data_IF_165874422273
#
_entry.id   IF_165874422273
#
_cell.length_a   1.000
_cell.length_b   1.000
_cell.length_c   1.000
_cell.angle_alpha   90.00
_cell.angle_beta   90.00
_cell.angle_gamma   90.00
#
_symmetry.space_group_name_H-M   'P 1'
#
loop_
_entity.id
_entity.type
_entity.pdbx_description
1 polymer ?
#
# COMPACT_ATOMS: atom_id res chain seq x y z
N UNK A 1 -6.87 16.07 -25.64
CA UNK A 1 -5.47 16.46 -24.71
C UNK A 1 -4.77 15.40 -24.85
N UNK A 2 -3.43 15.04 -25.72
CA UNK A 2 -2.75 13.52 -25.42
C UNK A 2 -2.05 14.51 -24.30
N UNK A 3 -2.39 13.56 -23.30
CA UNK A 3 -1.10 13.76 -21.81
C UNK A 3 -0.23 12.85 -22.00
N UNK A 4 1.18 12.88 -22.22
CA UNK A 4 2.39 11.87 -22.16
C UNK A 4 2.15 10.69 -20.95
N UNK A 5 2.28 9.78 -21.44
CA UNK A 5 2.04 8.68 -20.28
C UNK A 5 3.60 8.87 -19.12
N UNK A 6 3.44 8.58 -17.94
CA UNK A 6 4.51 9.02 -17.14
C UNK A 6 5.71 8.07 -17.35
N UNK A 7 6.75 8.00 -17.70
CA UNK A 7 7.81 7.35 -17.80
C UNK A 7 8.59 6.23 -16.85
N UNK A 8 8.59 6.80 -15.69
CA UNK A 8 8.75 6.49 -14.35
C UNK A 8 8.50 6.63 -13.37
N UNK A 9 8.49 6.49 -11.87
CA UNK A 9 8.10 6.67 -10.88
C UNK A 9 9.50 7.73 -9.94
N UNK A 10 8.52 9.15 -9.22
CA UNK A 10 9.31 9.87 -8.51
C UNK A 10 9.70 9.03 -7.27
N UNK A 11 10.92 9.12 -6.23
CA UNK A 11 11.10 8.35 -5.24
C UNK A 11 10.15 7.97 -4.12
N UNK A 12 9.22 9.31 -4.13
CA UNK A 12 7.86 9.14 -3.17
C UNK A 12 7.01 8.61 -3.55
N UNK A 13 6.99 7.75 -4.70
CA UNK A 13 5.91 7.45 -5.58
C UNK A 13 6.55 5.61 -5.37
N UNK A 14 8.20 5.66 -5.13
CA UNK A 14 8.26 4.06 -5.08
C UNK A 14 8.61 4.01 -3.54
N UNK A 15 8.65 4.63 -2.89
CA UNK A 15 8.28 4.83 -1.20
C UNK A 15 6.40 4.18 -1.03
N UNK A 16 6.02 5.18 -1.84
CA UNK A 16 4.32 4.93 -1.71
C UNK A 16 3.83 2.80 -2.51
N UNK A 17 4.53 2.82 -3.22
CA UNK A 17 4.88 1.29 -3.87
C UNK A 17 4.86 0.22 -2.82
N UNK A 18 6.15 0.31 -2.26
CA UNK A 18 7.01 -0.27 -0.73
C UNK A 18 5.45 -0.67 0.00
N UNK A 19 5.66 0.19 0.61
CA UNK A 19 4.73 0.33 1.73
C UNK A 19 3.23 0.13 1.54
N UNK A 20 2.39 0.73 0.33
CA UNK A 20 1.36 -0.41 -0.02
C UNK A 20 1.32 -1.42 -0.17
N UNK A 21 2.47 -2.58 -1.33
CA UNK A 21 2.55 -3.61 -0.88
C UNK A 21 3.07 -4.38 0.22
N UNK A 22 3.34 -3.40 1.45
CA UNK A 22 3.38 -4.10 2.54
C UNK A 22 5.10 -4.59 2.92
N UNK A 23 5.83 -4.05 1.80
CA UNK A 23 7.70 -3.81 2.26
C UNK A 23 8.06 -3.09 3.47
N UNK A 24 9.22 -3.19 4.06
CA UNK A 24 9.41 -2.33 4.73
C UNK A 24 10.14 -1.37 4.46
N UNK A 25 10.65 -0.02 5.03
CA UNK A 25 11.10 0.73 4.13
C UNK A 25 12.60 0.83 3.45
N UNK A 26 13.03 1.35 2.70
CA UNK A 26 14.44 0.87 1.26
C UNK A 26 15.30 1.55 2.51
N UNK A 27 15.27 2.88 2.81
CA UNK A 27 16.37 3.77 3.32
C UNK A 27 17.22 4.30 2.14
N UNK A 28 18.11 5.10 2.49
CA UNK A 28 19.49 5.62 1.52
C UNK A 28 20.26 5.14 0.66
N UNK A 29 19.50 3.68 0.39
CA UNK A 29 20.26 2.16 -0.32
C UNK A 29 20.55 1.14 0.34
N UNK A 30 21.57 -0.01 -0.24
CA UNK A 30 21.46 -1.02 0.40
C UNK A 30 22.36 -1.85 1.80
N UNK A 31 22.77 -0.24 2.61
CA UNK A 31 23.87 0.04 3.35
C UNK A 31 22.67 -0.46 4.85
N UNK A 32 21.57 -1.44 5.22
CA UNK A 32 21.02 -2.03 5.82
C UNK A 32 20.01 -2.99 5.72
N UNK A 33 20.67 -3.62 4.43
CA UNK A 33 19.76 -5.43 4.47
C UNK A 33 20.37 -6.62 4.99
N UNK A 34 19.69 -7.19 6.60
CA UNK A 34 20.19 -7.71 7.06
C UNK A 34 19.62 -8.80 6.84
N UNK A 35 19.00 -9.18 5.48
CA UNK A 35 19.06 -10.72 5.67
C UNK A 35 18.36 -11.01 3.90
N UNK A 36 18.87 -12.39 3.65
CA UNK A 36 18.69 -12.91 2.07
C UNK A 36 17.64 -13.05 1.27
N UNK A 37 16.31 -13.57 2.67
CA UNK A 37 15.14 -13.45 2.35
C UNK A 37 14.56 -12.31 1.77
N UNK A 38 14.78 -11.24 2.61
CA UNK A 38 14.95 -9.42 1.85
C UNK A 38 14.69 -9.63 0.20
N UNK A 39 16.51 -10.09 -0.04
CA UNK A 39 16.24 -10.11 -1.63
C UNK A 39 15.45 -9.96 -2.61
N UNK A 40 15.01 -11.49 -2.03
CA UNK A 40 14.43 -12.22 -3.37
C UNK A 40 13.49 -11.33 -3.38
N UNK A 41 12.27 -11.16 -2.52
CA UNK A 41 10.89 -10.19 -3.29
C UNK A 41 10.79 -8.91 -3.50
N UNK A 42 11.87 -8.12 -2.08
CA UNK A 42 12.49 -6.85 -2.38
C UNK A 42 12.60 -6.40 -3.89
N UNK A 43 13.73 -7.29 -3.97
CA UNK A 43 14.52 -6.98 -5.63
C UNK A 43 13.87 -6.78 -6.76
N UNK A 44 12.77 -8.09 -6.44
CA UNK A 44 11.44 -8.29 -7.93
C UNK A 44 10.93 -7.00 -7.84
N UNK A 45 10.38 -6.27 -6.26
CA UNK A 45 9.55 -5.06 -6.64
C UNK A 45 10.67 -3.98 -7.08
N UNK A 46 11.90 -3.96 -6.53
CA UNK A 46 12.84 -2.64 -7.20
C UNK A 46 12.72 -3.00 -8.73
N UNK A 47 13.19 -4.40 -9.39
CA UNK A 47 13.21 -4.74 -10.55
C UNK A 47 12.21 -4.14 -11.58
N UNK A 48 10.89 -4.57 -10.52
CA UNK A 48 9.49 -4.43 -11.75
C UNK A 48 9.66 -2.57 -11.59
N UNK A 49 9.27 -1.88 -10.31
CA UNK A 49 9.06 -0.38 -10.34
C UNK A 49 10.11 -0.07 -11.35
N UNK A 50 11.50 -0.02 -12.06
CA UNK A 50 12.63 0.66 -12.73
C UNK A 50 12.09 0.09 -14.21
N UNK A 51 11.60 -0.79 -14.50
CA UNK A 51 10.97 -1.32 -15.40
C UNK A 51 9.74 -1.41 -16.30
N UNK A 52 8.63 -1.11 -15.50
CA UNK A 52 7.67 -1.25 -16.34
C UNK A 52 7.67 -0.03 -17.21
N UNK A 53 6.66 -0.40 -18.38
CA UNK A 53 6.22 0.18 -19.51
C UNK A 53 5.29 1.31 -18.78
N UNK A 54 5.46 2.74 -19.49
CA UNK A 54 4.72 3.37 -19.49
C UNK A 54 3.15 3.68 -19.25
N UNK A 55 2.73 2.73 -20.10
CA UNK A 55 1.03 2.19 -19.24
C UNK A 55 0.92 1.93 -18.01
N UNK A 56 1.97 0.92 -17.44
CA UNK A 56 1.39 0.49 -16.52
C UNK A 56 2.36 0.91 -15.28
N UNK A 57 2.67 2.23 -15.46
CA UNK A 57 3.26 3.24 -14.61
C UNK A 57 1.92 4.11 -14.45
N UNK A 58 1.38 4.48 -15.38
CA UNK A 58 0.22 5.01 -15.05
C UNK A 58 -0.58 4.67 -14.43
N UNK A 59 -1.10 3.33 -14.28
CA UNK A 59 -2.33 2.57 -14.00
C UNK A 59 -1.27 2.37 -12.23
N UNK A 60 -0.03 2.31 -12.15
CA UNK A 60 0.10 2.24 -11.04
C UNK A 60 0.11 3.35 -10.10
N UNK A 61 -0.08 4.94 -10.58
CA UNK A 61 -0.16 5.84 -10.28
C UNK A 61 -1.68 5.85 -9.50
N UNK A 62 -2.40 5.41 -10.39
CA UNK A 62 -3.90 5.43 -10.11
C UNK A 62 -4.01 4.45 -8.85
N UNK A 63 -3.50 3.66 -8.32
CA UNK A 63 -3.48 2.66 -7.56
C UNK A 63 -2.74 3.12 -6.07
N UNK A 64 -2.21 4.02 -6.18
CA UNK A 64 -1.04 4.68 -5.61
C UNK A 64 -2.34 5.93 -4.81
N UNK A 65 -3.08 6.72 -6.12
CA UNK A 65 -4.30 7.81 -5.64
C UNK A 65 -5.62 7.09 -4.29
N UNK A 66 -5.73 6.05 -5.02
CA UNK A 66 -6.78 5.20 -4.77
C UNK A 66 -6.79 4.55 -2.92
N UNK A 67 -5.16 4.33 -3.14
CA UNK A 67 -4.81 3.46 -1.53
C UNK A 67 -4.74 4.71 -0.80
N UNK A 68 -4.00 5.84 -1.73
CA UNK A 68 -4.04 7.29 -0.49
C UNK A 68 -5.15 7.61 -0.07
N UNK A 69 -6.15 7.76 -0.47
CA UNK A 69 -7.51 8.41 -0.29
C UNK A 69 -8.09 7.14 0.28
N UNK A 70 -7.94 6.10 0.53
CA UNK A 70 -8.70 5.01 1.21
C UNK A 70 -7.89 4.76 2.58
N UNK A 71 -6.61 5.04 2.65
CA UNK A 71 -5.80 5.54 4.26
C UNK A 71 -6.29 6.54 4.63
N UNK A 72 -6.12 7.83 3.73
CA UNK A 72 -6.96 9.21 4.68
C UNK A 72 -7.74 9.04 5.48
N UNK A 73 -8.84 7.81 4.92
CA UNK A 73 -10.19 7.56 5.13
C UNK A 73 -10.48 6.94 6.22
N UNK A 74 -9.53 5.97 6.69
CA UNK A 74 -9.30 5.56 8.00
C UNK A 74 -9.37 6.20 9.52
N UNK A 75 -7.95 7.14 9.79
CA UNK A 75 -8.46 7.96 10.93
C UNK A 75 -9.48 8.61 11.28
N UNK A 76 -10.14 9.44 10.16
CA UNK A 76 -11.49 10.27 10.90
C UNK A 76 -12.42 9.39 11.11
N UNK A 77 -12.61 8.15 11.24
CA UNK A 77 -13.27 6.95 11.81
C UNK A 77 -13.16 7.60 13.44
N UNK A 78 -12.20 7.65 13.93
CA UNK A 78 -11.67 8.15 15.68
C UNK A 78 -12.65 8.84 16.29
N UNK A 79 -13.42 9.83 15.34
CA UNK A 79 -14.38 11.03 15.88
C UNK A 79 -15.88 10.21 16.61
N UNK A 80 -16.34 9.05 16.08
CA UNK A 80 -17.30 8.63 16.15
C UNK A 80 -17.10 6.78 17.39
N UNK A 81 -15.79 7.22 17.71
CA UNK A 81 -15.40 6.16 18.64
C UNK A 81 -15.90 5.86 20.04
N UNK A 82 -16.04 7.27 20.03
CA UNK A 82 -16.71 7.23 21.59
C UNK A 82 -18.77 7.73 21.52
N UNK A 83 -19.37 7.39 20.22
CA UNK A 83 -20.86 7.24 20.33
C UNK A 83 -21.56 6.83 19.38
N UNK A 84 -22.02 5.77 20.23
CA UNK A 84 -22.85 4.79 19.72
C UNK A 84 -23.79 5.18 18.87
N UNK A 85 -25.07 6.03 19.48
CA UNK A 85 -25.91 6.61 18.73
C UNK A 85 -26.33 8.54 19.31
N UNK A 86 -26.69 8.71 18.21
CA UNK A 86 -27.28 10.23 18.56
C UNK A 86 -28.34 10.64 17.50
N UNK A 87 -29.42 11.13 18.33
CA UNK A 87 -30.81 11.04 17.30
C UNK A 87 -31.44 10.10 16.76
N UNK A 88 -31.47 10.16 15.55
CA UNK A 88 -31.80 9.06 14.41
C UNK A 88 -30.73 8.66 13.58
N UNK A 89 -29.78 9.15 14.08
CA UNK A 89 -28.29 8.45 13.31
C UNK A 89 -28.02 7.33 14.37
N UNK A 90 -27.65 6.17 13.46
CA UNK A 90 -27.15 4.73 13.79
C UNK A 90 -25.58 4.95 13.00
N UNK A 91 -24.81 4.72 14.01
CA UNK A 91 -23.15 4.29 13.52
C UNK A 91 -23.42 3.08 13.11
N UNK A 92 -22.38 2.67 12.24
CA UNK A 92 -22.26 1.23 11.89
C UNK A 92 -20.67 1.10 12.45
N UNK A 93 -21.02 0.30 13.22
CA UNK A 93 -19.67 -0.26 14.74
C UNK A 93 -18.54 -1.06 13.93
N UNK A 94 -18.74 -1.40 12.11
CA UNK A 94 -17.90 -2.61 11.61
C UNK A 94 -17.01 -1.54 10.18
N UNK A 95 -17.52 0.37 10.89
CA UNK A 95 -17.15 1.37 9.58
C UNK A 95 -15.37 1.11 9.65
N UNK A 96 -14.81 0.81 10.70
CA UNK A 96 -13.25 1.32 10.77
C UNK A 96 -12.47 -0.42 10.28
N UNK A 97 -13.48 -1.61 10.72
CA UNK A 97 -13.15 -2.80 10.39
C UNK A 97 -13.41 -2.60 8.61
N UNK A 98 -14.27 -2.27 7.97
CA UNK A 98 -14.86 -2.15 6.63
C UNK A 98 -13.74 -1.39 5.42
N UNK A 99 -13.61 0.05 6.59
CA UNK A 99 -12.45 0.48 5.68
C UNK A 99 -10.99 -0.04 5.94
N UNK A 100 -10.42 -0.67 6.95
CA UNK A 100 -9.32 -1.09 6.98
C UNK A 100 -9.09 -2.44 5.54
N UNK A 101 -10.25 -3.40 5.88
CA UNK A 101 -10.56 -4.35 4.94
C UNK A 101 -10.20 -4.23 3.02
N UNK A 102 -10.97 -2.58 3.02
CA UNK A 102 -11.00 -2.21 1.85
C UNK A 102 -9.83 -2.15 1.38
N UNK A 103 -9.09 -1.30 1.89
CA UNK A 103 -7.28 -0.94 1.74
C UNK A 103 -6.99 -2.18 1.88
N UNK A 104 -6.98 -2.60 2.85
CA UNK A 104 -5.96 -4.35 2.49
C UNK A 104 -6.01 -4.94 1.39
N UNK A 105 -7.41 -4.88 0.68
CA UNK A 105 -8.01 -5.40 -0.19
C UNK A 105 -6.90 -4.98 -1.76
N UNK A 106 -7.32 -3.53 -1.90
CA UNK A 106 -6.47 -3.12 -2.71
C UNK A 106 -4.95 -3.11 -2.51
N UNK A 107 -4.77 -2.72 -1.69
CA UNK A 107 -3.15 -3.26 -1.47
C UNK A 107 -2.93 -4.52 -1.87
N UNK A 108 -3.88 -5.39 -1.78
CA UNK A 108 -3.29 -7.04 -2.64
C UNK A 108 -3.80 -7.21 -4.36
N UNK A 109 -4.36 -6.23 -4.31
CA UNK A 109 -4.51 -5.88 -6.16
C UNK A 109 -3.55 -5.11 -6.82
N UNK A 110 -3.04 -4.53 -6.18
CA UNK A 110 -1.53 -3.87 -6.72
C UNK A 110 -0.36 -4.53 -6.45
N UNK A 111 -0.31 -5.69 -5.19
CA UNK A 111 0.54 -6.96 -5.58
C UNK A 111 0.40 -7.39 -6.67
N UNK A 112 -0.81 -8.10 -6.90
CA UNK A 112 -1.39 -8.98 -7.58
C UNK A 112 -1.00 -8.29 -9.68
N UNK A 113 -1.16 -6.93 -9.30
CA UNK A 113 -0.81 -6.08 -10.62
C UNK A 113 0.46 -6.22 -11.00
N UNK A 114 1.75 -5.86 -10.01
CA UNK A 114 2.98 -6.07 -9.90
C UNK A 114 3.37 -7.21 -9.98
N UNK A 115 2.84 -8.27 -10.10
CA UNK A 115 3.07 -9.92 -9.72
C UNK A 115 4.33 -10.18 -8.69
N UNK A 116 4.24 -9.58 -7.79
CA UNK A 116 5.08 -9.60 -6.36
C UNK A 116 4.09 -10.21 -5.47
N UNK A 117 4.82 -11.12 -4.43
CA UNK A 117 3.64 -11.55 -3.35
C UNK A 117 3.65 -10.28 -2.25
N UNK A 118 2.73 -10.49 -1.60
CA UNK A 118 2.30 -9.36 -0.45
C UNK A 118 3.39 -9.22 0.40
N UNK A 119 3.51 -8.51 0.92
CA UNK A 119 4.71 -7.70 1.87
C UNK A 119 4.40 -8.53 2.95
N UNK A 120 5.54 -8.80 4.16
CA UNK A 120 5.54 -8.96 5.94
C UNK A 120 4.11 -8.24 6.66
N UNK A 121 3.82 -7.01 6.08
CA UNK A 121 2.72 -6.57 6.65
C UNK A 121 1.53 -6.57 6.19
N UNK A 122 1.25 -7.12 5.36
CA UNK A 122 0.25 -8.11 4.54
C UNK A 122 -0.16 -9.51 5.05
N UNK A 123 1.13 -10.27 5.23
CA UNK A 123 0.65 -11.22 6.40
C UNK A 123 -0.44 -11.31 6.94
N UNK A 124 -1.28 -12.60 7.04
CA UNK A 124 -2.59 -12.83 7.44
C UNK A 124 -3.18 -13.25 8.57
N UNK A 125 -1.61 -13.12 9.39
CA UNK A 125 -1.42 -13.57 10.70
C UNK A 125 -1.86 -12.36 11.31
N UNK A 126 -2.62 -11.38 12.16
CA UNK A 126 -2.76 -10.38 13.18
C UNK A 126 -2.24 -9.78 14.31
N UNK A 127 -0.33 -10.00 13.43
CA UNK A 127 0.71 -9.05 14.35
C UNK A 127 1.76 -8.77 13.36
N UNK A 128 2.32 -7.43 13.73
CA UNK A 128 3.69 -6.94 13.08
C UNK A 128 4.79 -8.20 12.45
N UNK A 129 4.62 -8.83 11.15
CA UNK A 129 5.72 -9.40 11.19
C UNK A 129 6.78 -8.60 10.64
N UNK A 130 7.99 -8.29 11.75
CA UNK A 130 9.04 -7.96 11.41
C UNK A 130 10.11 -9.02 10.34
N UNK A 131 10.70 -8.81 9.67
CA UNK A 131 11.63 -9.13 8.59
C UNK A 131 12.79 -8.53 9.02
N UNK A 132 13.57 -9.15 10.14
CA UNK A 132 15.14 -8.97 10.14
C UNK A 132 15.93 -9.94 8.96
#
# INVERSE_FOLDING_TARGET
MSGALPASFTDGQKADVRRFCGYPAYGAGAAGFNSWRFFQAYGTLEYRMNNLAPAEVAVTLQYISTLASLEAAVPPTSDNLDTESAAAWTHNPDEMRDRINLFDGWRRRLCGFLGVPPGPALAQSGGITLVV
#
